data_IF_298696353904
#
_entry.id   IF_298696353904
#
_cell.length_a   1.000
_cell.length_b   1.000
_cell.length_c   1.000
_cell.angle_alpha   90.00
_cell.angle_beta   90.00
_cell.angle_gamma   90.00
#
_symmetry.space_group_name_H-M   'P 1'
#
loop_
_entity.id
_entity.type
_entity.pdbx_description
1 polymer ?
#
# COMPACT_ATOMS: atom_id res chain seq x y z
N UNK A 1 28.77 -22.28 -48.72
CA UNK A 1 27.58 -23.15 -48.66
C UNK A 1 27.85 -23.29 -47.60
N UNK A 2 27.06 -23.10 -45.89
CA UNK A 2 26.93 -23.10 -44.76
C UNK A 2 26.98 -25.04 -44.50
N UNK A 3 27.59 -25.50 -43.49
CA UNK A 3 27.14 -27.29 -43.84
C UNK A 3 25.94 -27.18 -43.48
N UNK A 4 25.18 -28.20 -43.62
CA UNK A 4 24.24 -28.89 -43.47
C UNK A 4 24.30 -29.26 -41.51
N UNK A 5 22.97 -29.00 -40.52
CA UNK A 5 22.94 -28.91 -39.13
C UNK A 5 22.90 -29.85 -38.59
N UNK A 6 22.91 -30.96 -39.82
CA UNK A 6 22.81 -32.46 -39.54
C UNK A 6 24.25 -32.80 -39.58
N UNK A 7 24.94 -32.39 -40.81
CA UNK A 7 26.39 -32.87 -40.54
C UNK A 7 26.89 -32.35 -39.74
N UNK A 8 26.87 -31.45 -39.01
CA UNK A 8 27.37 -30.70 -37.70
C UNK A 8 26.90 -31.63 -36.38
N UNK A 9 25.82 -31.49 -36.29
CA UNK A 9 25.48 -32.65 -34.75
C UNK A 9 25.74 -34.32 -35.24
N UNK A 10 26.04 -34.79 -36.31
CA UNK A 10 26.95 -35.91 -36.82
C UNK A 10 27.98 -36.01 -35.88
N UNK A 11 29.16 -34.90 -36.55
CA UNK A 11 30.43 -34.88 -35.96
C UNK A 11 30.68 -34.36 -34.58
N UNK A 12 29.83 -34.05 -33.91
CA UNK A 12 29.65 -33.36 -32.37
C UNK A 12 29.48 -34.83 -31.92
N UNK A 13 28.97 -35.60 -32.60
CA UNK A 13 28.55 -36.94 -31.75
C UNK A 13 29.57 -37.93 -32.40
N UNK A 14 30.27 -38.17 -33.10
CA UNK A 14 31.25 -38.15 -33.06
C UNK A 14 32.30 -38.50 -32.39
N UNK A 15 33.01 -37.17 -32.06
CA UNK A 15 33.59 -35.89 -31.31
C UNK A 15 33.89 -36.34 -29.74
N UNK A 16 32.32 -36.47 -29.48
CA UNK A 16 32.33 -36.52 -27.60
C UNK A 16 32.22 -38.27 -27.72
N UNK A 17 32.09 -38.79 -29.04
CA UNK A 17 32.14 -40.48 -28.13
C UNK A 17 32.77 -40.75 -27.77
N UNK A 18 33.23 -42.30 -27.53
CA UNK A 18 34.42 -42.75 -26.34
C UNK A 18 35.08 -43.88 -27.84
N UNK A 19 34.71 -43.46 -28.87
CA UNK A 19 35.45 -44.29 -30.21
C UNK A 19 36.42 -43.36 -30.69
N UNK A 20 37.77 -44.16 -30.24
CA UNK A 20 39.18 -43.01 -30.74
C UNK A 20 39.34 -43.30 -32.17
N UNK A 21 38.67 -44.57 -33.25
CA UNK A 21 39.39 -44.26 -34.71
C UNK A 21 37.73 -43.02 -35.01
N UNK A 22 36.40 -43.52 -35.01
CA UNK A 22 35.89 -43.15 -35.14
C UNK A 22 35.91 -41.22 -35.17
N UNK A 23 36.46 -41.14 -33.88
CA UNK A 23 37.17 -39.73 -33.40
C UNK A 23 38.12 -38.68 -34.60
N UNK A 24 39.00 -39.58 -35.05
CA UNK A 24 40.39 -39.62 -35.77
C UNK A 24 39.42 -39.48 -37.32
N UNK A 25 38.76 -39.98 -37.77
CA UNK A 25 38.28 -39.64 -38.91
C UNK A 25 37.54 -38.62 -38.57
N UNK A 26 36.39 -38.26 -37.34
CA UNK A 26 35.90 -36.91 -37.74
C UNK A 26 36.52 -35.80 -37.46
N UNK A 27 37.87 -36.14 -36.97
CA UNK A 27 38.92 -34.56 -36.71
C UNK A 27 39.40 -34.23 -38.35
N UNK A 28 40.05 -35.79 -39.30
CA UNK A 28 40.62 -35.30 -40.51
C UNK A 28 39.23 -34.84 -41.20
N UNK A 29 38.21 -35.04 -41.22
CA UNK A 29 36.80 -34.69 -41.68
C UNK A 29 36.41 -33.58 -41.47
N UNK A 30 36.36 -32.75 -40.42
CA UNK A 30 36.55 -31.47 -39.66
C UNK A 30 37.86 -30.59 -40.16
N UNK A 31 38.89 -31.38 -40.29
CA UNK A 31 40.03 -30.57 -40.36
C UNK A 31 40.40 -30.05 -41.79
N UNK A 32 39.35 -30.87 -43.03
CA UNK A 32 39.31 -30.51 -44.62
C UNK A 32 38.38 -29.68 -44.80
N UNK A 33 37.76 -29.02 -43.69
CA UNK A 33 36.94 -27.57 -43.18
C UNK A 33 36.78 -26.95 -42.78
N UNK A 34 38.38 -26.62 -42.47
CA UNK A 34 38.39 -25.77 -40.85
C UNK A 34 37.88 -24.86 -41.26
N UNK A 35 38.67 -24.16 -42.79
CA UNK A 35 38.09 -22.40 -42.87
C UNK A 35 37.04 -21.81 -43.21
N UNK A 36 36.37 -22.96 -43.32
CA UNK A 36 34.48 -22.57 -43.06
C UNK A 36 33.83 -22.39 -41.56
N UNK A 37 34.78 -23.23 -40.59
CA UNK A 37 34.28 -23.26 -39.04
C UNK A 37 34.32 -21.64 -38.60
N UNK A 38 33.87 -20.74 -38.01
CA UNK A 38 33.68 -20.10 -37.23
C UNK A 38 34.07 -20.27 -35.32
N UNK A 39 34.77 -19.53 -34.92
CA UNK A 39 35.10 -19.93 -33.28
C UNK A 39 34.03 -20.51 -32.89
N UNK A 40 32.96 -20.25 -32.53
CA UNK A 40 32.02 -21.16 -31.81
C UNK A 40 31.75 -21.91 -32.25
N UNK A 41 32.04 -22.73 -33.10
CA UNK A 41 31.61 -23.76 -33.92
C UNK A 41 32.79 -24.69 -33.35
N UNK A 42 33.77 -24.73 -33.24
CA UNK A 42 34.68 -25.88 -32.18
C UNK A 42 34.14 -25.40 -30.65
N UNK A 43 33.76 -24.70 -30.36
CA UNK A 43 32.69 -25.40 -28.81
C UNK A 43 31.79 -25.75 -28.94
N UNK A 44 30.57 -25.99 -29.71
CA UNK A 44 29.49 -26.29 -30.44
C UNK A 44 29.90 -27.99 -30.52
N UNK A 45 30.96 -28.14 -31.19
CA UNK A 45 31.65 -29.19 -31.71
C UNK A 45 32.17 -30.27 -30.04
N UNK A 46 32.52 -29.65 -29.25
CA UNK A 46 33.32 -30.16 -28.10
C UNK A 46 34.87 -29.93 -28.38
N UNK A 47 35.46 -29.75 -29.60
CA UNK A 47 36.57 -29.75 -29.84
C UNK A 47 37.47 -29.10 -29.41
N UNK A 48 37.01 -28.07 -28.33
CA UNK A 48 37.99 -27.16 -27.23
C UNK A 48 38.65 -28.21 -26.27
N UNK A 49 37.19 -29.16 -25.37
CA UNK A 49 38.41 -30.12 -24.67
C UNK A 49 39.25 -31.18 -25.51
N UNK A 50 38.55 -31.20 -26.47
CA UNK A 50 39.82 -32.58 -27.14
C UNK A 50 41.06 -31.41 -27.73
N UNK A 51 41.57 -30.33 -27.82
CA UNK A 51 42.18 -29.37 -28.36
C UNK A 51 43.55 -29.37 -27.20
N UNK A 52 42.64 -29.01 -25.67
CA UNK A 52 43.21 -29.49 -24.65
C UNK A 52 43.67 -30.28 -23.89
N UNK A 53 42.98 -31.48 -24.59
CA UNK A 53 43.13 -32.65 -23.63
C UNK A 53 44.51 -33.76 -24.52
N UNK A 54 44.54 -33.70 -25.63
CA UNK A 54 45.14 -34.81 -26.91
C UNK A 54 46.00 -34.14 -27.78
N UNK A 55 46.79 -33.16 -27.83
CA UNK A 55 47.51 -32.74 -28.37
C UNK A 55 48.74 -33.95 -29.14
N UNK A 56 49.30 -34.92 -28.92
CA UNK A 56 50.28 -35.75 -28.64
C UNK A 56 49.91 -37.26 -30.00
N UNK A 57 48.86 -37.40 -29.96
CA UNK A 57 48.09 -38.84 -29.93
C UNK A 57 46.86 -38.75 -31.20
N UNK A 58 46.32 -37.60 -31.58
CA UNK A 58 45.53 -37.77 -32.91
C UNK A 58 45.97 -36.66 -34.18
N UNK A 59 46.23 -36.98 -35.34
CA UNK A 59 46.30 -36.65 -36.49
C UNK A 59 45.85 -35.32 -36.37
N UNK A 60 46.24 -34.33 -37.37
CA UNK A 60 45.16 -33.04 -37.91
C UNK A 60 44.56 -32.39 -36.71
N UNK A 61 44.84 -32.48 -34.94
CA UNK A 61 44.08 -31.65 -34.09
C UNK A 61 45.40 -30.53 -33.66
N UNK A 62 46.31 -30.22 -34.24
CA UNK A 62 47.57 -29.32 -33.71
C UNK A 62 46.81 -28.25 -35.22
N UNK A 63 46.84 -28.61 -36.22
CA UNK A 63 46.14 -27.70 -37.58
C UNK A 63 44.89 -26.96 -37.41
N UNK A 64 44.18 -28.00 -36.54
CA UNK A 64 42.71 -27.33 -35.56
C UNK A 64 42.52 -26.35 -35.16
N UNK A 65 43.45 -26.45 -33.90
CA UNK A 65 43.92 -25.79 -32.49
C UNK A 65 44.59 -24.60 -33.25
N UNK A 66 45.47 -24.66 -34.27
CA UNK A 66 46.10 -23.25 -35.00
C UNK A 66 45.01 -22.23 -35.76
N UNK A 67 44.17 -23.12 -36.42
CA UNK A 67 42.98 -22.47 -36.94
C UNK A 67 42.13 -22.05 -35.65
N UNK A 68 41.90 -22.64 -34.77
CA UNK A 68 41.01 -21.96 -33.33
C UNK A 68 41.33 -20.96 -32.83
N UNK A 69 43.14 -21.15 -32.66
CA UNK A 69 43.66 -20.03 -32.09
C UNK A 69 43.74 -18.44 -32.63
N UNK A 70 44.11 -18.47 -33.87
CA UNK A 70 44.15 -17.69 -34.83
C UNK A 70 42.19 -16.85 -35.33
N UNK A 71 41.32 -17.75 -34.99
CA UNK A 71 39.93 -17.20 -35.23
C UNK A 71 39.66 -16.20 -33.56
N UNK A 72 40.66 -16.69 -32.28
CA UNK A 72 40.41 -15.94 -31.39
C UNK A 72 39.75 -16.67 -30.43
N UNK A 73 39.54 -18.25 -30.83
CA UNK A 73 39.15 -18.92 -29.44
C UNK A 73 39.95 -18.80 -28.29
N UNK A 74 41.03 -18.87 -28.18
CA UNK A 74 42.20 -18.73 -26.59
C UNK A 74 42.22 -17.38 -26.47
N UNK A 75 41.62 -16.27 -27.17
CA UNK A 75 42.15 -14.67 -27.61
C UNK A 75 41.43 -14.42 -25.62
N UNK A 76 42.11 -13.37 -25.36
CA UNK A 76 41.74 -12.67 -24.12
C UNK A 76 40.79 -11.84 -24.16
N UNK A 77 40.49 -11.59 -25.19
CA UNK A 77 39.11 -10.89 -25.39
C UNK A 77 37.64 -11.16 -25.17
N UNK A 78 37.67 -12.57 -25.21
CA UNK A 78 36.32 -13.18 -24.19
C UNK A 78 36.58 -13.41 -22.76
N UNK A 79 37.80 -14.00 -22.47
CA UNK A 79 37.44 -13.47 -21.07
C UNK A 79 37.70 -11.95 -20.27
N UNK A 80 37.81 -11.12 -21.09
CA UNK A 80 38.12 -9.79 -20.70
C UNK A 80 36.47 -9.29 -20.69
N UNK A 81 35.51 -9.79 -22.26
CA UNK A 81 34.40 -9.24 -22.06
C UNK A 81 33.16 -10.06 -20.82
N UNK A 82 33.72 -11.28 -20.15
CA UNK A 82 33.47 -11.95 -18.92
C UNK A 82 33.13 -11.10 -18.43
N UNK A 83 35.11 -10.58 -18.05
CA UNK A 83 35.01 -9.75 -16.74
C UNK A 83 34.56 -8.50 -16.66
N UNK A 84 33.81 -7.69 -17.61
CA UNK A 84 33.32 -6.48 -18.00
C UNK A 84 31.91 -6.44 -17.51
N UNK A 85 31.80 -7.58 -17.93
CA UNK A 85 30.25 -7.92 -17.82
C UNK A 85 30.31 -8.02 -16.48
N UNK A 86 30.93 -9.25 -15.81
CA UNK A 86 31.07 -9.75 -14.35
C UNK A 86 31.02 -8.03 -13.55
N UNK A 87 31.61 -7.23 -13.56
CA UNK A 87 32.03 -6.01 -13.02
C UNK A 87 30.35 -5.40 -13.21
N UNK A 88 30.05 -5.02 -14.07
CA UNK A 88 28.49 -4.19 -14.25
C UNK A 88 27.73 -5.06 -13.53
N UNK A 89 27.28 -6.07 -13.38
CA UNK A 89 26.41 -6.97 -12.65
C UNK A 89 26.73 -6.63 -10.88
N UNK A 90 28.17 -6.83 -10.41
CA UNK A 90 28.39 -6.65 -9.77
C UNK A 90 28.06 -5.30 -9.19
N UNK A 91 28.00 -4.34 -9.82
CA UNK A 91 27.64 -2.53 -9.64
C UNK A 91 26.54 -2.47 -9.18
N UNK A 92 25.34 -3.22 -10.10
CA UNK A 92 24.02 -2.91 -10.03
C UNK A 92 23.74 -3.72 -9.26
N UNK A 93 24.31 -4.97 -8.79
CA UNK A 93 23.54 -6.00 -7.76
C UNK A 93 24.13 -4.71 -6.03
N UNK A 94 25.29 -4.34 -6.21
CA UNK A 94 25.02 -3.24 -5.21
C UNK A 94 24.52 -2.05 -4.72
N UNK A 95 24.04 -1.41 -6.23
CA UNK A 95 23.09 -0.34 -6.01
C UNK A 95 21.70 -1.42 -5.88
N UNK A 96 21.44 -2.23 -6.09
CA UNK A 96 19.86 -2.64 -5.82
C UNK A 96 20.15 -3.12 -3.89
N UNK A 97 21.19 -3.72 -3.87
CA UNK A 97 21.52 -4.10 -2.18
C UNK A 97 20.85 -2.62 -1.36
N UNK A 98 21.49 -1.43 -1.81
CA UNK A 98 21.84 0.11 -1.40
C UNK A 98 20.01 -0.06 -1.50
N UNK A 99 19.32 0.47 -2.82
CA UNK A 99 18.03 0.48 -2.76
C UNK A 99 17.12 -0.26 -1.82
N UNK A 100 17.00 -1.40 -1.64
CA UNK A 100 16.44 -2.53 -1.21
C UNK A 100 16.66 -1.81 0.63
N UNK A 101 18.19 -1.56 0.93
CA UNK A 101 17.84 -1.08 2.38
C UNK A 101 16.97 0.48 2.56
N UNK A 102 17.14 1.04 1.88
CA UNK A 102 16.76 2.10 2.02
C UNK A 102 14.94 2.42 1.57
N UNK A 103 14.73 0.90 1.13
CA UNK A 103 13.08 1.26 1.12
C UNK A 103 12.89 0.35 2.20
N UNK A 104 13.94 -0.71 2.91
CA UNK A 104 13.30 -1.21 3.84
C UNK A 104 13.02 -0.06 4.84
N UNK A 105 13.85 0.86 4.90
CA UNK A 105 13.94 2.05 5.89
C UNK A 105 12.99 2.90 6.15
N UNK A 106 12.20 3.31 4.78
CA UNK A 106 11.16 3.62 4.85
C UNK A 106 9.91 3.22 4.80
N UNK A 107 9.86 1.76 4.79
CA UNK A 107 8.90 0.86 5.04
C UNK A 107 8.42 0.46 6.41
N UNK A 108 9.53 0.67 7.31
CA UNK A 108 9.51 0.44 8.68
C UNK A 108 9.16 1.65 9.25
N UNK A 109 9.36 3.23 8.64
CA UNK A 109 8.73 4.27 8.76
C UNK A 109 7.39 4.52 8.89
N UNK A 110 7.20 3.73 7.67
CA UNK A 110 5.79 3.66 7.17
C UNK A 110 4.81 2.98 8.50
N UNK A 111 5.32 1.57 8.68
CA UNK A 111 4.62 0.73 10.05
C UNK A 111 4.54 1.44 11.07
N UNK A 112 5.56 2.04 11.27
CA UNK A 112 5.97 3.32 12.91
C UNK A 112 4.95 4.38 12.97
N UNK A 113 4.55 5.37 11.66
CA UNK A 113 3.22 5.84 11.22
C UNK A 113 1.94 5.57 11.56
N UNK A 114 1.92 4.03 11.16
CA UNK A 114 0.37 3.64 10.91
C UNK A 114 -0.16 2.96 12.53
N UNK A 115 1.28 3.05 13.54
CA UNK A 115 0.72 2.40 14.28
C UNK A 115 0.16 3.67 15.40
N UNK A 116 1.33 4.98 14.62
CA UNK A 116 0.85 6.23 15.56
C UNK A 116 -0.49 6.37 15.47
N UNK A 117 -0.88 6.33 14.18
CA UNK A 117 -2.27 7.10 13.68
C UNK A 117 -3.66 5.91 13.95
N UNK A 118 -3.00 4.72 14.61
CA UNK A 118 -4.29 4.10 15.02
C UNK A 118 -4.40 3.83 16.72
N UNK A 119 -3.13 4.53 17.28
CA UNK A 119 -3.39 5.13 18.56
C UNK A 119 -4.06 5.79 18.53
N UNK A 120 -3.78 7.38 17.56
CA UNK A 120 -4.98 8.26 17.38
C UNK A 120 -6.17 8.31 17.66
N UNK A 121 -6.47 7.25 16.42
CA UNK A 121 -7.67 7.21 16.29
C UNK A 121 -8.36 6.29 16.96
N UNK A 122 -7.97 5.49 17.75
CA UNK A 122 -8.68 5.08 19.09
C UNK A 122 -8.52 5.83 19.92
N UNK A 123 -8.19 7.03 20.26
CA UNK A 123 -8.15 8.51 20.88
C UNK A 123 -9.16 9.14 20.96
N UNK A 124 -9.32 9.20 19.71
CA UNK A 124 -10.90 9.95 18.86
C UNK A 124 -11.89 9.57 19.16
N UNK A 125 -12.08 8.08 19.14
CA UNK A 125 -13.33 7.13 18.74
C UNK A 125 -12.92 6.96 20.60
N UNK A 126 -12.66 7.10 21.65
CA UNK A 126 -12.86 7.05 22.98
C UNK A 126 -13.76 8.52 23.39
N UNK A 127 -12.90 9.84 22.51
CA UNK A 127 -13.31 11.24 23.05
C UNK A 127 -14.89 11.46 22.43
N UNK A 128 -15.30 10.91 21.46
CA UNK A 128 -16.78 10.73 21.13
C UNK A 128 -17.43 10.15 21.77
N UNK A 129 -16.90 8.98 22.09
CA UNK A 129 -17.84 8.66 23.20
C UNK A 129 -17.95 9.30 24.20
N UNK A 130 -17.37 9.56 24.93
CA UNK A 130 -17.27 10.02 25.75
C UNK A 130 -18.00 11.94 25.82
N UNK A 131 -17.88 12.30 24.54
CA UNK A 131 -18.60 13.36 24.21
C UNK A 131 -20.20 12.79 24.29
N UNK A 132 -20.65 11.94 23.28
CA UNK A 132 -21.87 11.38 23.41
C UNK A 132 -22.81 11.52 24.69
N UNK A 133 -22.32 10.71 25.73
CA UNK A 133 -22.16 10.26 27.02
C UNK A 133 -22.75 11.45 27.29
N UNK A 134 -21.51 12.79 27.51
CA UNK A 134 -22.02 13.90 28.61
C UNK A 134 -23.38 14.58 27.53
N UNK A 135 -23.24 14.83 26.36
CA UNK A 135 -24.11 15.29 25.37
C UNK A 135 -25.69 14.45 25.61
N UNK A 136 -26.08 13.75 26.12
CA UNK A 136 -27.37 12.38 26.41
C UNK A 136 -27.29 13.19 27.97
N UNK A 137 -26.66 13.11 28.88
CA UNK A 137 -26.88 13.47 30.21
C UNK A 137 -26.84 15.00 30.29
N UNK A 138 -26.65 16.23 29.73
CA UNK A 138 -27.20 17.21 29.59
C UNK A 138 -28.14 17.41 28.43
N UNK A 139 -28.59 16.99 27.63
CA UNK A 139 -30.26 16.94 26.95
C UNK A 139 -31.22 16.36 28.33
N UNK A 140 -30.90 15.24 28.65
CA UNK A 140 -31.84 14.82 29.74
C UNK A 140 -32.23 15.74 30.68
N UNK A 141 -30.92 16.65 31.17
CA UNK A 141 -31.22 17.25 32.42
C UNK A 141 -32.15 18.48 31.84
N UNK A 142 -31.88 19.33 30.22
CA UNK A 142 -32.78 20.56 30.00
C UNK A 142 -34.02 20.00 29.70
N UNK A 143 -34.23 18.91 29.42
CA UNK A 143 -35.52 18.29 28.96
C UNK A 143 -36.13 18.15 30.72
N UNK A 144 -35.88 17.63 31.23
CA UNK A 144 -36.36 17.92 33.08
C UNK A 144 -36.58 19.35 33.15
N UNK A 145 -35.55 20.07 33.19
CA UNK A 145 -35.81 21.99 33.11
C UNK A 145 -36.72 22.17 33.04
N UNK A 146 -37.04 21.87 31.01
CA UNK A 146 -38.21 22.46 30.32
C UNK A 146 -39.35 22.12 30.91
N UNK A 147 -39.85 20.68 31.31
CA UNK A 147 -40.92 20.58 31.82
C UNK A 147 -41.22 20.76 33.24
N UNK A 148 -40.25 20.95 34.45
CA UNK A 148 -40.13 21.61 35.52
C UNK A 148 -40.52 23.13 35.07
N UNK A 149 -40.15 23.92 34.44
CA UNK A 149 -40.47 25.05 34.02
C UNK A 149 -41.71 25.30 33.57
N UNK A 150 -42.51 24.49 32.50
CA UNK A 150 -43.86 24.27 31.86
C UNK A 150 -44.70 24.42 33.01
N UNK A 151 -44.69 23.25 34.37
CA UNK A 151 -45.44 23.12 35.06
C UNK A 151 -45.74 24.45 36.27
N UNK A 152 -44.50 25.07 36.30
CA UNK A 152 -44.25 26.61 37.15
C UNK A 152 -45.08 27.29 36.22
N UNK A 153 -45.11 27.52 34.92
CA UNK A 153 -45.44 28.22 34.22
C UNK A 153 -47.29 28.40 34.16
N UNK A 154 -47.61 26.81 34.45
CA UNK A 154 -49.19 26.19 34.44
C UNK A 154 -49.89 26.76 36.01
N UNK A 155 -48.89 26.56 36.77
CA UNK A 155 -49.19 26.46 37.90
C UNK A 155 -49.31 28.70 38.48
N UNK A 156 -48.32 29.34 38.44
CA UNK A 156 -48.10 31.01 37.84
C UNK A 156 -49.32 31.41 37.11
N UNK A 157 -49.62 30.63 35.91
CA UNK A 157 -51.03 31.47 35.20
C UNK A 157 -52.53 30.96 35.75
N UNK A 158 -52.44 30.09 36.28
CA UNK A 158 -53.82 29.54 36.64
C UNK A 158 -54.08 30.30 38.40
N UNK A 159 -53.01 30.48 39.05
CA UNK A 159 -52.81 31.66 40.03
C UNK A 159 -53.55 33.17 39.85
N UNK A 160 -52.62 33.50 38.79
CA UNK A 160 -52.68 34.78 38.32
C UNK A 160 -54.56 34.45 37.59
N UNK A 161 -54.93 33.53 37.10
CA UNK A 161 -56.63 33.10 36.82
C UNK A 161 -57.18 33.47 37.77
N UNK A 162 -57.12 32.81 39.17
CA UNK A 162 -57.73 33.08 40.09
C UNK A 162 -57.53 34.40 40.77
N UNK A 163 -56.65 34.99 40.97
CA UNK A 163 -56.12 36.42 41.42
C UNK A 163 -57.59 37.57 40.34
N UNK A 164 -57.53 37.43 39.00
CA UNK A 164 -58.40 37.79 38.38
C UNK A 164 -59.56 38.34 38.65
N UNK A 165 -60.11 36.56 38.76
CA UNK A 165 -60.83 36.50 39.74
C UNK A 165 -61.68 37.01 40.69
N UNK A 166 -60.88 36.75 41.61
CA UNK A 166 -61.01 37.80 43.29
C UNK A 166 -61.78 39.18 42.81
N UNK A 167 -60.54 39.96 41.95
CA UNK A 167 -60.44 41.13 41.61
C UNK A 167 -62.00 41.65 41.50
N UNK A 168 -62.35 41.01 40.39
CA UNK A 168 -63.93 40.93 39.76
C UNK A 168 -64.82 41.18 40.80
N UNK A 169 -65.04 39.83 41.87
CA UNK A 169 -65.63 39.62 42.82
C UNK A 169 -65.51 41.23 44.11
N UNK A 170 -64.66 41.11 44.22
CA UNK A 170 -64.23 42.28 44.90
C UNK A 170 -65.07 43.86 44.35
N UNK A 171 -64.42 43.54 42.73
CA UNK A 171 -65.21 45.33 41.88
C UNK A 171 -66.57 45.04 42.35
N UNK A 172 -67.07 43.99 42.18
CA UNK A 172 -69.21 43.82 42.26
C UNK A 172 -69.05 44.22 43.47
N UNK A 173 -68.62 43.56 44.89
CA UNK A 173 -69.51 43.44 45.98
C UNK A 173 -68.92 45.25 46.19
N UNK A 174 -67.81 45.75 45.44
CA UNK A 174 -67.38 47.26 46.08
C UNK A 174 -68.73 48.29 45.61
N UNK A 175 -69.27 47.48 43.79
CA UNK A 175 -70.43 48.45 43.38
C UNK A 175 -71.20 48.17 44.04
N UNK A 176 -71.70 47.25 44.50
CA UNK A 176 -73.11 46.99 45.45
C UNK A 176 -73.24 48.02 46.96
N UNK A 177 -71.64 47.75 47.23
CA UNK A 177 -71.98 48.62 48.34
C UNK A 177 -72.24 49.84 48.35
N UNK A 178 -71.77 50.32 47.16
CA UNK A 178 -71.48 52.31 46.89
C UNK A 178 -73.21 51.64 46.42
N UNK A 179 -73.61 51.21 46.01
CA UNK A 179 -75.04 51.41 45.37
C UNK A 179 -76.16 51.48 46.86
N UNK A 180 -76.03 50.85 47.98
CA UNK A 180 -76.64 50.91 48.80
C UNK A 180 -76.41 51.73 49.71
N UNK A 181 -75.49 52.43 49.58
CA UNK A 181 -74.61 53.56 50.37
C UNK A 181 -75.18 55.18 49.39
N UNK A 182 -75.47 54.71 48.03
CA UNK A 182 -76.53 55.79 47.52
C UNK A 182 -77.87 56.03 48.02
N UNK A 183 -78.57 54.79 47.98
CA UNK A 183 -79.65 54.68 48.34
C UNK A 183 -79.94 54.74 49.73
N UNK A 184 -79.01 54.81 51.01
CA UNK A 184 -79.45 55.23 52.39
C UNK A 184 -79.10 56.82 52.14
N UNK A 185 -78.40 57.31 51.63
CA UNK A 185 -78.07 58.98 51.62
C UNK A 185 -79.56 59.34 51.06
N UNK A 186 -79.96 58.87 49.98
CA UNK A 186 -81.26 59.73 49.12
C UNK A 186 -82.53 59.63 50.52
N UNK A 187 -82.10 58.42 51.39
CA UNK A 187 -83.44 58.45 52.29
C UNK A 187 -83.23 59.27 53.20
N UNK A 188 -81.59 59.18 53.96
CA UNK A 188 -81.44 60.30 54.86
C UNK A 188 -82.33 61.98 54.50
N UNK A 189 -81.68 61.83 52.99
CA UNK A 189 -82.40 63.64 52.32
C UNK A 189 -83.64 63.46 52.11
N UNK A 190 -84.28 62.71 52.40
CA UNK A 190 -86.09 62.75 52.57
C UNK A 190 -86.66 62.59 53.52
N UNK A 191 -85.84 62.51 54.88
CA UNK A 191 -85.97 62.64 56.20
C UNK A 191 -85.73 64.14 56.97
N UNK A 192 -84.32 65.01 56.42
CA UNK A 192 -84.22 66.44 56.52
C UNK A 192 -84.95 67.39 55.55
N UNK A 193 -86.13 67.43 54.60
CA UNK A 193 -86.55 67.96 54.24
C UNK A 193 -88.19 67.79 54.19
#
# INVERSE_FOLDING_TARGET
>A
MPFSGRLLEYWATLLRGNDEERKRIAIADVCMFKNQLKCGDYEKFGLVDLLRSQKTRTPNLGVLEEDYVAKGGWSKNGVSRIESEVQKLQKENAALKKSLEEKAIEFKKALDEVERLEKVRKTLEDTVVGKKEVQSRTQAALEKILEAAKEQLEANSAELEGAHGKIAELMRNLAEQKNDMVELLSEFAKILQ
#
